data_IF_574141715808
#
_entry.id   IF_574141715808
#
_cell.length_a   1.000
_cell.length_b   1.000
_cell.length_c   1.000
_cell.angle_alpha   90.00
_cell.angle_beta   90.00
_cell.angle_gamma   90.00
#
_symmetry.space_group_name_H-M   'P 1'
#
loop_
_entity.id
_entity.type
_entity.pdbx_description
1 polymer ?
#
# COMPACT_ATOMS: atom_id res chain seq x y z
N UNK A 1 21.07 -23.98 -24.21
CA UNK A 1 20.54 -24.42 -22.92
C UNK A 1 19.89 -23.61 -22.02
N UNK A 2 18.46 -23.62 -22.27
CA UNK A 2 17.75 -22.89 -20.76
C UNK A 2 18.85 -21.91 -19.82
N UNK A 3 18.61 -20.87 -19.17
CA UNK A 3 19.03 -20.80 -18.14
C UNK A 3 18.53 -21.20 -16.58
N UNK A 4 18.80 -21.45 -16.13
CA UNK A 4 18.08 -22.43 -14.85
C UNK A 4 18.54 -20.98 -13.79
N UNK A 5 17.19 -21.33 -12.88
CA UNK A 5 16.70 -20.07 -11.86
C UNK A 5 16.46 -21.60 -10.17
N UNK A 6 17.14 -20.79 -9.46
CA UNK A 6 16.74 -21.85 -8.49
C UNK A 6 15.93 -20.57 -7.07
N UNK A 7 14.76 -20.63 -6.64
CA UNK A 7 13.92 -19.45 -6.68
C UNK A 7 14.02 -20.68 -4.55
N UNK A 8 14.51 -19.84 -3.97
CA UNK A 8 14.31 -20.49 -2.27
C UNK A 8 12.96 -19.42 -1.99
N UNK A 9 12.36 -20.53 -1.39
CA UNK A 9 10.74 -19.87 -0.58
C UNK A 9 9.84 -19.13 -1.86
N UNK A 10 8.87 -19.94 -1.87
CA UNK A 10 6.87 -19.69 -2.44
C UNK A 10 6.02 -18.22 -2.40
N UNK A 11 7.03 -17.30 -1.48
CA UNK A 11 6.27 -16.27 -0.87
C UNK A 11 5.72 -15.40 -2.50
N UNK A 12 5.18 -14.32 -2.07
CA UNK A 12 4.72 -13.27 -3.37
C UNK A 12 5.52 -12.67 -4.02
N UNK A 13 6.71 -12.58 -3.66
CA UNK A 13 7.96 -12.04 -4.31
C UNK A 13 8.63 -13.25 -4.85
N UNK A 14 8.81 -14.51 -4.30
CA UNK A 14 9.42 -15.47 -5.11
C UNK A 14 8.67 -16.22 -6.34
N UNK A 15 7.27 -16.15 -5.94
CA UNK A 15 6.19 -16.47 -7.25
C UNK A 15 6.28 -15.28 -8.27
N UNK A 16 6.12 -14.21 -8.03
CA UNK A 16 6.31 -13.75 -8.94
C UNK A 16 7.42 -12.99 -9.66
N UNK A 17 9.06 -13.55 -9.25
CA UNK A 17 9.91 -14.21 -9.79
C UNK A 17 10.38 -15.02 -10.74
N UNK A 18 9.22 -16.27 -10.35
CA UNK A 18 9.10 -17.35 -11.20
C UNK A 18 8.68 -16.94 -12.55
N UNK A 19 7.24 -16.50 -12.15
CA UNK A 19 6.37 -15.49 -13.59
C UNK A 19 7.31 -15.06 -14.42
N UNK A 20 7.57 -14.14 -14.03
CA UNK A 20 9.02 -13.52 -14.77
C UNK A 20 9.62 -14.27 -15.69
N UNK A 21 10.46 -14.75 -14.81
CA UNK A 21 11.83 -15.75 -15.39
C UNK A 21 11.19 -16.61 -16.23
N UNK A 22 10.10 -17.78 -16.16
CA UNK A 22 9.49 -18.57 -17.09
C UNK A 22 9.21 -17.50 -18.39
N UNK A 23 8.53 -16.75 -18.39
CA UNK A 23 8.10 -15.85 -19.08
C UNK A 23 9.11 -15.60 -20.14
N UNK A 24 10.32 -15.42 -19.44
CA UNK A 24 11.77 -15.10 -20.36
C UNK A 24 12.53 -16.31 -20.60
N UNK A 25 11.90 -17.44 -20.31
CA UNK A 25 12.42 -18.64 -21.10
C UNK A 25 13.26 -19.82 -20.29
N UNK A 26 13.33 -18.90 -19.29
CA UNK A 26 14.50 -19.85 -17.67
C UNK A 26 13.67 -21.25 -17.75
N UNK A 27 14.22 -22.38 -17.30
CA UNK A 27 14.15 -23.55 -15.82
C UNK A 27 14.07 -22.29 -14.78
N UNK A 28 12.72 -22.65 -14.33
CA UNK A 28 12.66 -22.45 -12.96
C UNK A 28 12.58 -23.31 -11.97
N UNK A 29 13.43 -23.50 -10.50
CA UNK A 29 12.95 -24.54 -9.56
C UNK A 29 12.16 -23.57 -8.52
N UNK A 30 11.80 -23.88 -7.82
CA UNK A 30 11.54 -23.39 -6.93
C UNK A 30 11.82 -24.34 -5.26
N UNK A 31 11.68 -23.98 -4.48
CA UNK A 31 12.07 -24.82 -3.37
C UNK A 31 11.63 -23.78 -2.21
N UNK A 32 10.77 -24.79 -1.48
CA UNK A 32 9.87 -24.55 -0.37
C UNK A 32 9.58 -25.31 0.79
N UNK A 33 9.89 -24.65 1.57
CA UNK A 33 9.52 -25.85 2.71
C UNK A 33 8.56 -26.47 3.50
N UNK A 34 7.69 -25.68 2.99
CA UNK A 34 6.06 -25.76 3.54
C UNK A 34 5.22 -26.50 2.85
N UNK A 35 4.31 -27.24 3.05
CA UNK A 35 3.50 -27.81 1.92
C UNK A 35 2.52 -27.36 0.81
N UNK A 36 2.28 -26.50 1.01
CA UNK A 36 1.78 -25.51 -0.06
C UNK A 36 2.30 -23.87 0.16
N UNK A 37 1.92 -23.56 -1.40
CA UNK A 37 2.69 -21.99 -2.08
C UNK A 37 2.02 -21.02 -1.04
N UNK A 38 2.62 -19.77 -1.94
CA UNK A 38 2.16 -18.69 -0.85
C UNK A 38 2.90 -17.84 0.56
N UNK A 39 3.35 -18.63 0.82
CA UNK A 39 4.19 -18.37 2.38
C UNK A 39 3.24 -17.26 2.78
N UNK A 40 3.38 -16.01 3.31
CA UNK A 40 2.49 -15.63 4.25
C UNK A 40 0.92 -15.62 3.91
N UNK A 41 1.24 -15.38 2.57
CA UNK A 41 -0.75 -15.47 1.65
C UNK A 41 -1.01 -16.97 1.41
N UNK A 42 -1.64 -17.76 3.13
CA UNK A 42 -1.82 -18.99 2.67
C UNK A 42 -3.55 -18.85 3.64
N UNK A 43 -3.51 -19.96 3.36
CA UNK A 43 -5.04 -20.38 3.88
C UNK A 43 -5.52 -21.41 5.04
N UNK A 44 -5.79 -21.27 6.42
CA UNK A 44 -6.03 -22.28 6.90
C UNK A 44 -7.42 -23.04 7.21
N UNK A 45 -7.78 -23.94 7.19
CA UNK A 45 -8.97 -24.70 7.12
C UNK A 45 -9.31 -25.09 8.34
N UNK A 46 -10.25 -24.78 8.97
CA UNK A 46 -10.95 -25.94 10.41
C UNK A 46 -12.37 -26.08 10.22
N UNK A 47 -12.73 -26.65 10.57
CA UNK A 47 -14.41 -27.37 11.34
C UNK A 47 -15.20 -26.70 9.98
N UNK A 48 -15.10 -26.37 8.80
CA UNK A 48 -15.97 -25.90 7.30
C UNK A 48 -15.58 -24.50 7.46
N UNK A 49 -14.62 -24.03 8.43
CA UNK A 49 -14.38 -22.62 7.92
C UNK A 49 -13.20 -22.22 7.33
N UNK A 50 -12.65 -21.16 6.38
CA UNK A 50 -11.95 -20.83 5.95
C UNK A 50 -11.24 -19.03 6.18
N UNK A 51 -9.70 -19.05 6.78
CA UNK A 51 -9.42 -18.42 7.11
C UNK A 51 -7.84 -18.00 6.37
N UNK A 52 -8.04 -16.67 6.13
CA UNK A 52 -6.62 -16.13 5.29
C UNK A 52 -5.55 -15.81 6.32
N UNK A 53 -4.10 -16.55 6.41
CA UNK A 53 -2.94 -16.70 7.18
C UNK A 53 -2.48 -15.40 7.49
N UNK A 54 -2.95 -14.11 6.25
CA UNK A 54 -1.86 -13.14 5.62
C UNK A 54 -2.29 -11.81 5.78
N UNK A 55 -1.61 -10.78 4.38
CA UNK A 55 -2.73 -9.86 4.13
C UNK A 55 -4.00 -9.85 4.11
N UNK A 56 -4.76 -9.18 4.65
CA UNK A 56 -6.11 -9.27 4.46
C UNK A 56 -6.27 -7.96 4.11
N UNK A 57 -6.04 -7.01 3.29
CA UNK A 57 -6.06 -6.17 2.63
C UNK A 57 -5.41 -5.82 1.20
N UNK A 58 -5.95 -5.25 -0.02
CA UNK A 58 -5.44 -5.07 -0.93
C UNK A 58 -5.40 -3.62 -1.62
N UNK A 59 -4.46 -3.06 -1.57
CA UNK A 59 -4.98 -1.19 -2.00
C UNK A 59 -4.36 -1.09 -3.20
N UNK A 60 -3.42 -2.03 -4.22
CA UNK A 60 -2.93 -1.79 -5.57
C UNK A 60 -3.12 -2.84 -6.58
N UNK A 61 -4.68 -3.40 -6.70
CA UNK A 61 -4.89 -4.39 -7.37
C UNK A 61 -4.23 -4.54 -8.67
N UNK A 62 -4.10 -3.21 -9.12
CA UNK A 62 -3.32 -2.98 -10.70
C UNK A 62 -1.65 -3.32 -10.40
N UNK A 63 -1.06 -3.53 -9.86
CA UNK A 63 0.70 -4.46 -9.29
C UNK A 63 0.24 -5.82 -9.80
N UNK A 64 -0.86 -6.69 -9.49
CA UNK A 64 -0.95 -7.59 -10.03
C UNK A 64 -1.13 -7.83 -11.94
N UNK A 65 -2.05 -7.28 -12.01
CA UNK A 65 -2.87 -6.82 -13.39
C UNK A 65 -1.62 -6.51 -14.54
N UNK A 66 -0.13 -5.47 -13.70
CA UNK A 66 0.80 -5.42 -15.01
C UNK A 66 1.78 -6.03 -14.65
N UNK A 67 1.91 -7.14 -13.72
CA UNK A 67 2.44 -8.18 -13.47
C UNK A 67 2.75 -9.43 -14.94
N UNK A 68 0.98 -9.58 -14.72
CA UNK A 68 0.35 -10.68 -15.66
C UNK A 68 0.70 -9.99 -17.10
N UNK A 69 -0.11 -9.15 -17.36
CA UNK A 69 0.54 -8.01 -18.24
C UNK A 69 1.90 -8.47 -19.29
N UNK A 70 2.54 -7.94 -18.31
CA UNK A 70 4.56 -7.99 -18.61
C UNK A 70 4.84 -9.35 -18.97
N UNK A 71 4.17 -10.35 -17.92
CA UNK A 71 4.41 -11.86 -18.83
C UNK A 71 3.71 -12.60 -20.00
N UNK A 72 2.95 -12.33 -20.43
CA UNK A 72 1.90 -12.32 -21.67
C UNK A 72 0.99 -13.83 -20.95
N UNK A 73 0.67 -13.06 -19.85
CA UNK A 73 -0.61 -14.38 -19.45
C UNK A 73 -1.28 -13.89 -18.24
N UNK A 74 -2.70 -14.32 -19.11
CA UNK A 74 -3.84 -13.43 -18.98
C UNK A 74 -4.16 -13.41 -16.94
N UNK A 75 -4.46 -12.36 -16.21
CA UNK A 75 -4.92 -12.34 -14.68
C UNK A 75 -5.91 -13.06 -14.56
N UNK A 76 -7.03 -14.22 -15.40
CA UNK A 76 -8.14 -15.16 -15.06
C UNK A 76 -8.77 -15.52 -14.01
N UNK A 77 -6.94 -15.76 -13.18
CA UNK A 77 -7.31 -16.09 -11.72
C UNK A 77 -7.56 -15.24 -11.15
N UNK A 78 -7.43 -14.33 -10.82
CA UNK A 78 -7.96 -13.04 -9.43
C UNK A 78 -8.74 -12.29 -10.18
N UNK A 79 -9.68 -12.49 -9.45
CA UNK A 79 -10.90 -11.31 -8.99
C UNK A 79 -10.92 -10.45 -8.15
N UNK A 80 -11.07 -9.07 -8.16
CA UNK A 80 -11.00 -8.15 -7.30
C UNK A 80 -12.32 -7.86 -7.08
N UNK A 81 -13.03 -7.96 -5.52
CA UNK A 81 -13.96 -7.04 -5.14
C UNK A 81 -14.16 -5.88 -4.54
N UNK A 82 -14.65 -4.63 -5.08
CA UNK A 82 -14.41 -3.47 -4.73
C UNK A 82 -15.49 -3.61 -2.84
N UNK A 83 -14.94 -3.04 -2.12
CA UNK A 83 -15.85 -2.61 -0.93
C UNK A 83 -16.08 -1.86 -0.25
N UNK A 84 -17.35 -2.04 0.01
CA UNK A 84 -17.79 -0.49 0.01
C UNK A 84 -18.75 -0.50 1.75
N UNK A 85 -18.86 -0.27 2.31
CA UNK A 85 -18.19 0.83 2.82
C UNK A 85 -16.46 0.39 3.49
N UNK A 86 -15.50 1.23 3.22
CA UNK A 86 -14.16 0.50 2.66
C UNK A 86 -13.79 -0.10 4.46
N UNK A 87 -14.37 0.87 5.49
CA UNK A 87 -13.89 0.14 7.30
C UNK A 87 -15.33 0.79 7.78
N UNK A 88 -15.66 0.04 9.05
CA UNK A 88 -16.01 0.44 10.05
C UNK A 88 -15.90 0.45 11.34
N UNK A 89 -15.28 1.43 11.90
CA UNK A 89 -14.70 1.82 12.96
C UNK A 89 -15.79 2.12 14.61
N UNK A 90 -15.54 1.73 15.43
CA UNK A 90 -16.12 1.59 16.49
C UNK A 90 -14.98 1.80 17.55
N UNK A 91 -16.04 3.14 18.19
CA UNK A 91 -14.79 3.65 19.50
C UNK A 91 -15.22 2.85 20.62
N UNK A 92 -15.01 3.30 21.59
CA UNK A 92 -14.85 3.39 23.29
C UNK A 92 -16.28 3.86 23.71
N UNK A 93 -16.72 4.87 23.21
CA UNK A 93 -17.38 5.99 23.50
C UNK A 93 -19.11 5.71 22.86
N UNK A 94 -18.89 4.13 22.08
CA UNK A 94 -20.24 4.05 21.34
C UNK A 94 -20.30 5.26 19.69
N UNK A 95 -19.24 6.04 19.68
CA UNK A 95 -19.14 6.40 18.10
C UNK A 95 -18.61 5.39 17.57
N UNK A 96 -19.86 5.43 16.11
CA UNK A 96 -18.99 4.98 14.69
C UNK A 96 -19.04 6.03 13.45
N UNK A 97 -17.79 5.40 12.75
CA UNK A 97 -17.55 5.76 11.72
C UNK A 97 -17.02 4.95 10.78
N UNK A 98 -18.22 5.04 9.53
CA UNK A 98 -18.66 4.15 8.32
C UNK A 98 -16.94 5.12 7.73
N UNK A 99 -15.97 4.20 7.12
CA UNK A 99 -14.82 5.15 6.35
C UNK A 99 -15.93 4.56 4.74
N UNK A 100 -16.20 6.17 4.00
CA UNK A 100 -16.44 5.93 2.81
C UNK A 100 -15.77 5.46 1.71
N UNK A 101 -16.07 4.65 0.27
CA UNK A 101 -15.09 4.40 -0.66
C UNK A 101 -15.10 5.96 -1.80
N UNK A 102 -15.83 6.79 -1.47
CA UNK A 102 -15.93 8.03 -2.68
C UNK A 102 -15.88 9.16 -2.13
N UNK A 103 -14.98 10.62 -2.78
CA UNK A 103 -14.62 11.35 -2.30
C UNK A 103 -15.72 12.28 -1.84
N UNK A 104 -17.07 12.20 -3.14
CA UNK A 104 -18.38 13.14 -2.20
C UNK A 104 -18.96 12.77 -0.82
N UNK A 105 -18.87 11.26 -0.58
CA UNK A 105 -19.34 10.84 1.04
C UNK A 105 -18.38 11.43 1.69
N UNK A 106 -16.96 10.99 1.60
CA UNK A 106 -15.93 11.26 2.30
C UNK A 106 -15.96 13.05 2.89
N UNK A 107 -16.60 14.02 1.62
CA UNK A 107 -16.73 15.06 1.76
C UNK A 107 -17.61 15.43 2.76
N UNK A 108 -18.99 14.27 2.94
CA UNK A 108 -19.88 14.62 3.50
C UNK A 108 -19.94 14.45 4.92
N UNK A 109 -18.89 13.30 4.99
CA UNK A 109 -18.31 12.62 6.41
C UNK A 109 -17.62 13.77 7.05
N UNK A 110 -16.78 14.52 6.00
CA UNK A 110 -15.47 15.25 6.84
C UNK A 110 -16.40 16.63 7.26
N UNK A 111 -17.76 16.90 6.60
CA UNK A 111 -18.57 18.06 7.09
C UNK A 111 -18.97 17.94 8.41
N UNK A 112 -19.08 16.96 8.90
CA UNK A 112 -19.93 16.56 10.20
C UNK A 112 -18.98 16.32 11.25
N UNK A 113 -17.87 15.74 11.00
CA UNK A 113 -16.75 15.32 12.16
C UNK A 113 -15.64 16.64 11.89
N UNK A 114 -15.15 17.47 11.23
CA UNK A 114 -13.81 17.96 11.54
C UNK A 114 -14.39 19.48 11.31
N UNK A 115 -14.20 20.52 12.17
CA UNK A 115 -14.32 21.82 12.18
C UNK A 115 -14.09 22.67 11.34
N UNK A 116 -12.97 22.12 10.47
CA UNK A 116 -13.33 23.13 9.26
C UNK A 116 -13.69 22.57 7.85
N UNK A 117 -14.54 21.74 8.15
CA UNK A 117 -15.17 21.69 7.44
C UNK A 117 -14.63 20.27 6.61
N UNK A 118 -12.95 19.78 6.74
CA UNK A 118 -11.96 19.13 6.11
C UNK A 118 -11.11 19.59 5.65
N UNK A 119 -10.98 21.18 5.66
CA UNK A 119 -9.66 21.38 5.14
C UNK A 119 -8.39 20.75 5.10
N UNK A 120 -8.58 20.75 6.36
CA UNK A 120 -7.05 20.29 6.62
C UNK A 120 -6.85 18.78 6.03
N UNK A 121 -8.32 18.10 5.94
CA UNK A 121 -8.12 16.44 5.25
C UNK A 121 -7.48 16.37 4.16
N UNK A 122 -8.05 18.23 3.50
CA UNK A 122 -8.20 17.83 1.83
C UNK A 122 -6.50 18.55 1.84
N UNK A 123 -5.74 19.01 2.87
CA UNK A 123 -4.57 19.78 2.65
C UNK A 123 -3.91 18.22 3.15
N UNK A 124 -3.84 17.46 3.68
CA UNK A 124 -3.34 16.06 4.07
C UNK A 124 -3.10 15.16 3.36
N UNK A 125 -4.19 15.11 2.53
CA UNK A 125 -4.24 13.86 1.50
C UNK A 125 -3.58 14.61 0.09
N UNK A 126 -3.56 15.67 -0.26
CA UNK A 126 -2.85 16.52 -1.49
C UNK A 126 -1.50 16.60 -1.06
N UNK A 127 -1.10 16.13 0.03
CA UNK A 127 0.53 16.07 0.38
C UNK A 127 0.72 14.41 0.33
N UNK A 128 0.38 13.81 0.74
CA UNK A 128 0.20 12.34 0.93
C UNK A 128 0.17 11.89 -0.89
N UNK A 129 -0.77 12.37 -1.26
CA UNK A 129 -0.67 12.06 -3.07
C UNK A 129 0.46 12.15 -4.01
N UNK A 130 0.79 13.62 -3.61
CA UNK A 130 2.07 14.36 -3.87
C UNK A 130 3.58 13.14 -3.88
N UNK A 131 3.67 13.02 -2.30
CA UNK A 131 4.52 11.93 -1.57
C UNK A 131 3.92 10.66 -2.58
N UNK A 132 2.90 10.08 -2.69
CA UNK A 132 2.93 8.64 -3.23
C UNK A 132 3.69 8.93 -5.00
N UNK A 133 3.13 10.12 -5.77
CA UNK A 133 3.59 10.11 -7.01
C UNK A 133 4.81 10.33 -6.85
N UNK A 134 5.60 10.98 -5.95
CA UNK A 134 7.11 11.11 -6.38
C UNK A 134 8.00 9.86 -5.63
N UNK A 135 7.13 9.03 -5.05
CA UNK A 135 7.94 7.90 -4.24
C UNK A 135 7.39 7.04 -5.61
N UNK A 136 6.20 6.87 -6.30
CA UNK A 136 6.36 6.11 -7.42
C UNK A 136 7.51 6.04 -8.68
N UNK A 137 7.37 7.63 -9.08
CA UNK A 137 8.23 8.01 -9.77
C UNK A 137 10.27 7.42 -9.67
N UNK A 138 10.38 7.71 -8.85
CA UNK A 138 11.85 7.89 -7.64
C UNK A 138 12.36 6.52 -7.14
N UNK A 139 11.62 5.87 -6.78
CA UNK A 139 12.26 3.83 -5.99
C UNK A 139 11.17 3.25 -6.06
N UNK A 140 9.75 3.19 -7.18
CA UNK A 140 9.29 1.74 -7.18
C UNK A 140 9.36 1.93 -8.99
N UNK A 141 9.61 2.66 -9.76
CA UNK A 141 9.60 2.84 -11.25
C UNK A 141 10.99 2.55 -11.55
N UNK A 142 12.10 3.07 -10.74
CA UNK A 142 13.31 3.49 -10.85
C UNK A 142 14.48 1.91 -10.36
N UNK A 143 15.44 1.51 -11.33
CA UNK A 143 15.73 0.45 -10.56
C UNK A 143 17.65 1.01 -9.77
N UNK A 144 17.42 0.82 -8.48
CA UNK A 144 18.48 1.12 -7.41
C UNK A 144 19.87 1.84 -8.06
N UNK A 145 20.26 0.36 -9.28
CA UNK A 145 21.66 0.79 -9.98
C UNK A 145 21.50 1.81 -10.80
N UNK A 146 20.31 2.13 -11.32
CA UNK A 146 20.22 2.93 -12.55
C UNK A 146 20.74 4.67 -12.16
N UNK A 147 21.51 5.28 -13.24
CA UNK A 147 22.37 6.59 -13.38
C UNK A 147 20.54 7.56 -13.04
N UNK A 148 20.06 8.29 -12.27
CA UNK A 148 18.87 9.22 -12.31
C UNK A 148 19.22 9.76 -13.68
N UNK A 149 18.05 10.00 -14.48
CA UNK A 149 17.96 10.91 -16.01
C UNK A 149 17.95 12.37 -15.24
N UNK A 150 18.03 13.45 -16.48
CA UNK A 150 18.15 14.72 -15.61
C UNK A 150 16.70 15.02 -15.38
N UNK A 151 15.69 14.66 -15.69
CA UNK A 151 14.56 14.84 -15.81
C UNK A 151 14.11 14.08 -14.40
N UNK A 152 14.61 12.90 -13.90
CA UNK A 152 14.72 12.47 -12.07
C UNK A 152 14.99 13.12 -11.75
N UNK A 153 15.94 13.83 -11.98
CA UNK A 153 17.06 14.58 -10.95
C UNK A 153 16.39 15.88 -10.81
N UNK A 154 16.07 16.50 -11.34
CA UNK A 154 15.40 17.76 -11.60
C UNK A 154 13.76 17.50 -10.69
N UNK A 155 12.91 16.37 -10.73
CA UNK A 155 12.04 15.97 -9.86
C UNK A 155 11.99 15.91 -8.76
N UNK A 156 13.47 15.08 -8.72
CA UNK A 156 14.03 14.96 -7.08
C UNK A 156 14.46 16.43 -6.20
N UNK A 157 14.57 17.20 -6.97
CA UNK A 157 14.69 18.85 -6.61
C UNK A 157 13.86 19.60 -6.86
N UNK A 158 12.92 19.54 -7.25
CA UNK A 158 11.82 19.93 -6.96
C UNK A 158 10.78 19.13 -6.30
N UNK A 159 10.85 18.04 -5.62
CA UNK A 159 10.68 17.41 -4.50
C UNK A 159 11.10 17.73 -3.26
N UNK A 160 12.41 18.42 -3.13
CA UNK A 160 13.52 19.10 -2.17
C UNK A 160 12.10 19.98 -1.24
N UNK A 161 11.18 20.86 -2.19
CA UNK A 161 10.29 21.58 -1.44
C UNK A 161 9.12 20.71 -0.74
N UNK A 162 9.02 19.51 -1.01
CA UNK A 162 7.51 18.96 -0.47
C UNK A 162 8.58 17.65 0.38
N UNK A 163 9.89 16.97 0.46
CA UNK A 163 10.07 16.52 1.38
C UNK A 163 10.21 16.76 2.91
N UNK A 164 9.97 16.03 3.78
CA UNK A 164 9.51 15.97 5.17
C UNK A 164 10.73 17.43 6.23
N UNK A 165 11.72 17.15 5.53
CA UNK A 165 12.85 18.15 5.81
C UNK A 165 12.79 19.59 5.97
N UNK A 166 12.01 20.07 5.24
CA UNK A 166 11.59 21.70 5.02
C UNK A 166 10.42 21.71 5.75
N UNK A 167 9.44 20.99 6.02
CA UNK A 167 8.29 21.31 6.91
C UNK A 167 8.18 20.76 8.43
N UNK A 168 8.94 20.49 9.22
CA UNK A 168 9.29 20.03 10.19
C UNK A 168 8.41 19.19 10.23
N UNK A 169 8.46 17.94 9.44
CA UNK A 169 7.73 16.44 9.18
C UNK A 169 8.91 15.53 10.33
N UNK A 170 9.24 15.62 11.16
CA UNK A 170 9.99 14.45 11.56
C UNK A 170 8.89 13.50 12.15
N UNK A 171 8.04 13.44 12.06
CA UNK A 171 6.88 12.60 13.07
C UNK A 171 5.72 12.45 11.82
N UNK A 172 4.92 11.34 11.82
CA UNK A 172 4.11 11.18 11.50
C UNK A 172 2.99 11.67 11.93
N UNK A 173 2.42 11.46 13.69
CA UNK A 173 1.52 12.02 14.21
C UNK A 173 1.63 13.35 14.41
N UNK A 174 2.62 13.84 14.92
CA UNK A 174 2.50 15.51 14.54
C UNK A 174 2.44 16.37 13.49
N UNK A 175 2.39 15.75 11.96
CA UNK A 175 1.48 15.77 10.82
C UNK A 175 0.35 15.91 10.96
N UNK A 176 -0.76 14.82 11.59
CA UNK A 176 -1.64 14.23 11.10
C UNK A 176 -2.68 15.25 12.27
N UNK A 177 -1.92 15.77 13.35
CA UNK A 177 -2.43 16.45 14.43
C UNK A 177 -2.63 18.15 14.18
N UNK A 178 -1.43 18.86 13.09
CA UNK A 178 -1.57 19.74 12.59
C UNK A 178 -2.89 19.56 11.54
N UNK A 179 -3.40 19.15 10.76
CA UNK A 179 -4.22 18.81 9.70
C UNK A 179 -6.08 18.32 10.01
N UNK A 180 -5.70 17.39 11.13
CA UNK A 180 -6.90 16.89 11.75
C UNK A 180 -7.41 17.63 12.52
N UNK A 181 -8.50 17.72 13.21
CA UNK A 181 -9.31 18.39 14.26
C UNK A 181 -10.04 17.09 14.99
N UNK A 182 -10.79 16.10 14.39
CA UNK A 182 -11.43 14.93 15.36
C UNK A 182 -10.74 14.08 15.71
N UNK A 183 -10.89 13.77 17.33
CA UNK A 183 -9.92 13.15 17.48
C UNK A 183 -9.99 11.32 17.06
N UNK A 184 -11.02 11.74 16.41
CA UNK A 184 -11.61 9.84 16.14
C UNK A 184 -11.17 9.93 14.67
N UNK A 185 -10.76 10.86 14.27
CA UNK A 185 -10.49 10.75 12.76
C UNK A 185 -8.83 11.01 12.63
N UNK A 186 -7.88 11.30 14.13
CA UNK A 186 -7.06 11.16 13.90
C UNK A 186 -6.54 10.20 14.79
N UNK A 187 -7.38 9.25 15.58
CA UNK A 187 -6.94 8.44 16.07
C UNK A 187 -7.11 6.96 14.82
N UNK A 188 -7.94 7.09 13.72
CA UNK A 188 -7.97 6.70 12.19
C UNK A 188 -6.80 6.68 11.68
N UNK A 189 -6.25 7.79 11.57
CA UNK A 189 -4.95 8.04 10.76
C UNK A 189 -3.62 7.28 11.66
N UNK A 190 -3.79 7.48 12.98
CA UNK A 190 -2.55 6.81 13.68
C UNK A 190 -2.02 5.29 13.53
N UNK A 191 -3.42 4.46 12.83
CA UNK A 191 -3.80 3.18 12.46
C UNK A 191 -2.59 3.19 11.13
N UNK A 192 -2.30 4.03 10.20
CA UNK A 192 -1.62 3.85 8.82
C UNK A 192 0.04 3.19 9.19
N UNK A 193 0.41 3.85 10.14
CA UNK A 193 1.94 3.33 10.47
C UNK A 193 2.24 1.89 10.79
N UNK A 194 0.78 1.29 11.14
CA UNK A 194 0.94 -0.25 11.50
C UNK A 194 0.97 -0.92 10.32
N UNK A 195 0.68 -0.79 8.82
CA UNK A 195 1.10 -1.52 7.64
C UNK A 195 2.39 -1.50 7.84
N UNK A 196 3.26 -0.91 8.11
CA UNK A 196 4.38 -1.45 8.34
C UNK A 196 5.53 -2.05 9.38
N UNK A 197 4.28 -2.32 10.61
CA UNK A 197 4.98 -2.76 11.76
C UNK A 197 5.20 -1.10 12.72
N UNK A 198 5.40 -0.01 12.60
CA UNK A 198 5.79 1.01 12.85
C UNK A 198 4.17 2.11 14.26
N UNK A 199 5.08 2.59 15.02
CA UNK A 199 4.33 3.59 15.47
C UNK A 199 3.95 4.61 14.74
N UNK A 200 3.57 5.44 15.29
CA UNK A 200 2.65 6.90 14.55
C UNK A 200 3.62 7.66 15.51
N UNK A 201 3.98 7.77 16.70
CA UNK A 201 4.84 8.48 17.07
C UNK A 201 6.04 8.45 17.04
N UNK A 202 6.65 7.71 15.75
CA UNK A 202 8.02 7.60 15.71
C UNK A 202 8.43 7.31 14.05
N UNK A 203 7.35 6.82 13.46
CA UNK A 203 7.32 7.00 12.18
C UNK A 203 8.08 8.54 11.13
N UNK A 204 8.27 8.30 10.33
CA UNK A 204 8.69 9.72 9.25
C UNK A 204 6.89 10.33 9.29
#
# INVERSE_FOLDING_TARGET
MKKRLIIVGSGLGGLSLALRASSNDWEVSILERNDTLGGKLNIFEQNGFRFDTGPSLITLPQVFAELFEQCGVEHEHLRFRHLVPLTQYRFANGEQITYPDTLPATAALLERIEADRGRGYWQLMATAAKLFELSSRTFFESVPTEIPSREQVQMLLHSLRWLPLRNAWGNYARTVDRHITSPQLRQIFYRYPTYVGSSPYRAP
#
